data_IF_322125639663
#
_entry.id   IF_322125639663
#
_cell.length_a   1.000
_cell.length_b   1.000
_cell.length_c   1.000
_cell.angle_alpha   90.00
_cell.angle_beta   90.00
_cell.angle_gamma   90.00
#
_symmetry.space_group_name_H-M   'P 1'
#
loop_
_entity.id
_entity.type
_entity.pdbx_description
1 polymer ?
#
# COMPACT_ATOMS: atom_id res chain seq x y z
N UNK A 1 11.22 -30.07 37.07
CA UNK A 1 12.16 -30.24 36.50
C UNK A 1 12.15 -29.67 34.87
N UNK A 2 12.31 -28.57 34.75
CA UNK A 2 12.94 -27.65 32.93
C UNK A 2 12.01 -28.33 32.12
N UNK A 3 10.75 -27.81 31.82
CA UNK A 3 9.71 -27.90 30.77
C UNK A 3 10.90 -26.09 29.55
N UNK A 4 11.64 -26.22 29.20
CA UNK A 4 12.08 -25.51 28.30
C UNK A 4 11.04 -25.32 26.80
N UNK A 5 10.38 -24.67 27.24
CA UNK A 5 9.59 -24.12 26.32
C UNK A 5 10.31 -22.60 25.50
N UNK A 6 11.05 -22.94 24.78
CA UNK A 6 11.91 -21.66 24.03
C UNK A 6 10.77 -20.62 23.58
N UNK A 7 11.04 -19.39 24.59
CA UNK A 7 10.47 -17.96 24.14
C UNK A 7 11.22 -17.45 23.29
N UNK A 8 11.02 -18.02 21.86
CA UNK A 8 11.05 -17.27 20.47
C UNK A 8 9.50 -16.54 20.97
N UNK A 9 9.72 -15.69 20.93
CA UNK A 9 8.77 -14.35 21.31
C UNK A 9 8.30 -14.18 20.10
N UNK A 10 6.64 -14.89 19.73
CA UNK A 10 6.23 -14.45 18.63
C UNK A 10 5.55 -13.27 19.14
N UNK A 11 6.14 -12.85 18.89
CA UNK A 11 5.83 -10.89 18.40
C UNK A 11 4.58 -11.14 17.64
N UNK A 12 3.10 -10.95 18.99
CA UNK A 12 2.02 -10.86 18.59
C UNK A 12 1.83 -10.18 17.66
N UNK A 13 1.30 -11.19 16.37
CA UNK A 13 0.46 -10.44 15.14
C UNK A 13 -0.51 -9.37 15.97
N UNK A 14 -0.51 -8.54 15.76
CA UNK A 14 -1.36 -7.21 15.53
C UNK A 14 -2.26 -7.75 14.56
N UNK A 15 -3.68 -8.42 14.76
CA UNK A 15 -4.77 -8.34 13.91
C UNK A 15 -5.09 -7.02 13.50
N UNK A 16 -3.79 -6.73 12.12
CA UNK A 16 -4.56 -5.45 11.22
C UNK A 16 -5.91 -5.08 11.20
N UNK A 17 -6.99 -4.46 11.92
CA UNK A 17 -8.07 -4.52 11.46
C UNK A 17 -8.59 -4.31 10.30
N UNK A 18 -9.81 -4.72 9.75
CA UNK A 18 -9.79 -4.05 8.19
C UNK A 18 -9.72 -2.67 7.95
N UNK A 19 -10.00 -1.65 8.65
CA UNK A 19 -9.84 -0.31 8.35
C UNK A 19 -8.27 0.49 9.16
N UNK A 20 -7.70 -0.22 9.39
CA UNK A 20 -6.37 0.56 10.24
C UNK A 20 -5.35 0.81 9.36
N UNK A 21 -5.51 0.50 7.87
CA UNK A 21 -4.41 0.87 6.82
C UNK A 21 -5.07 2.10 6.13
N UNK A 22 -6.43 2.06 6.21
CA UNK A 22 -6.89 3.80 5.90
C UNK A 22 -6.90 4.71 6.77
N UNK A 23 -7.44 4.47 8.07
CA UNK A 23 -6.46 5.41 8.88
C UNK A 23 -5.32 6.08 9.34
N UNK A 24 -4.47 4.90 8.90
CA UNK A 24 -3.01 5.51 8.72
C UNK A 24 -2.96 6.07 7.72
N UNK A 25 -3.72 5.85 6.48
CA UNK A 25 -3.44 6.69 5.29
C UNK A 25 -3.88 7.82 5.75
N UNK A 26 -4.80 8.39 6.30
CA UNK A 26 -5.77 9.56 6.66
C UNK A 26 -4.86 10.51 7.35
N UNK A 27 -3.99 9.66 8.42
CA UNK A 27 -2.83 10.71 9.04
C UNK A 27 -1.70 10.85 8.19
N UNK A 28 -1.26 10.59 7.12
CA UNK A 28 -0.29 10.88 6.21
C UNK A 28 -0.79 12.50 5.77
N UNK A 29 0.63 13.04 5.91
CA UNK A 29 0.23 14.72 5.21
C UNK A 29 0.45 14.50 3.75
N UNK A 30 -0.57 14.04 3.18
CA UNK A 30 -0.52 13.57 1.01
C UNK A 30 -1.54 14.23 0.75
N UNK A 31 -1.94 14.56 -0.01
CA UNK A 31 -2.71 14.83 -1.00
C UNK A 31 -4.15 14.38 -0.81
N UNK A 32 -5.37 14.88 -1.00
CA UNK A 32 -6.58 14.27 -0.92
C UNK A 32 -6.54 13.22 -2.07
N UNK A 33 -6.30 13.90 -3.25
CA UNK A 33 -6.48 13.52 -5.06
C UNK A 33 -5.46 12.02 -4.71
N UNK A 34 -4.01 11.77 -4.13
CA UNK A 34 -3.39 10.93 -4.13
C UNK A 34 -3.72 9.47 -3.21
N UNK A 35 -4.35 10.35 -1.76
CA UNK A 35 -4.80 8.96 -1.09
C UNK A 35 -6.11 8.49 -1.59
N UNK A 36 -6.85 9.17 -2.29
CA UNK A 36 -8.21 8.39 -2.98
C UNK A 36 -7.75 7.23 -4.16
N UNK A 37 -6.12 7.65 -5.05
CA UNK A 37 -6.01 6.88 -5.79
C UNK A 37 -5.20 5.76 -5.03
N UNK A 38 -4.38 5.47 -4.05
CA UNK A 38 -3.83 4.67 -2.96
C UNK A 38 -5.36 3.37 -2.70
N UNK A 39 -6.07 4.49 -1.96
CA UNK A 39 -7.68 3.57 -1.73
C UNK A 39 -7.99 2.66 -2.97
N UNK A 40 -8.07 3.13 -3.79
CA UNK A 40 -8.17 2.40 -5.20
C UNK A 40 -7.18 1.16 -5.64
N UNK A 41 -5.90 1.40 -5.01
CA UNK A 41 -5.32 0.57 -5.36
C UNK A 41 -5.08 -0.91 -4.30
N UNK A 42 -5.38 -0.29 -2.90
CA UNK A 42 -4.98 -1.12 -2.07
C UNK A 42 -6.12 -1.75 -1.64
N UNK A 43 -7.72 -1.35 -2.01
CA UNK A 43 -8.60 -1.85 -1.70
C UNK A 43 -9.00 -3.37 -1.57
N UNK A 44 -8.91 -3.61 -2.83
CA UNK A 44 -8.98 -5.67 -3.13
C UNK A 44 -7.55 -6.41 -2.94
N UNK A 45 -6.31 -5.68 -1.77
CA UNK A 45 -4.95 -5.97 -1.87
C UNK A 45 -4.48 -5.76 -0.68
N UNK A 46 -4.78 -6.94 0.40
CA UNK A 46 -4.30 -7.19 1.63
C UNK A 46 -2.88 -7.06 1.69
N UNK A 47 -1.75 -7.41 0.79
CA UNK A 47 -0.32 -7.24 1.19
C UNK A 47 0.07 -5.78 0.89
N UNK A 48 -0.81 -4.95 -0.10
CA UNK A 48 -0.48 -3.69 0.26
C UNK A 48 -1.44 -2.71 1.60
N UNK A 49 -2.29 -3.23 1.63
CA UNK A 49 -3.08 -2.77 2.94
C UNK A 49 -1.67 -3.08 4.16
N UNK A 50 -1.04 -3.88 4.00
CA UNK A 50 -0.21 -4.69 5.18
C UNK A 50 1.00 -3.49 5.34
N UNK A 51 1.46 -3.36 3.94
CA UNK A 51 2.56 -2.29 3.64
C UNK A 51 2.31 -1.37 4.17
N UNK A 52 0.65 -0.44 3.72
CA UNK A 52 0.64 0.42 4.42
C UNK A 52 0.80 0.73 6.23
N UNK A 53 0.33 -0.22 6.42
CA UNK A 53 0.60 -0.40 8.18
C UNK A 53 1.40 -1.08 9.10
N UNK A 54 2.26 -1.91 8.35
CA UNK A 54 3.46 -1.96 8.88
C UNK A 54 5.10 -1.95 8.57
N UNK A 55 4.93 -0.93 7.08
CA UNK A 55 6.29 -0.45 6.68
C UNK A 55 6.90 -1.85 6.01
N UNK A 56 6.10 -2.53 5.76
CA UNK A 56 6.97 -3.58 4.53
C UNK A 56 7.39 -3.30 2.94
N UNK A 57 7.97 -3.79 2.56
CA UNK A 57 8.37 -3.69 1.13
C UNK A 57 7.08 -4.29 0.36
N UNK A 58 6.67 -3.66 -0.52
CA UNK A 58 5.70 -4.24 -1.69
C UNK A 58 5.69 -3.71 -2.89
N UNK A 59 5.52 -4.73 -4.10
CA UNK A 59 5.67 -4.34 -5.47
C UNK A 59 4.64 -4.72 -5.80
N UNK A 60 3.50 -3.75 -6.72
CA UNK A 60 2.82 -3.77 -7.43
C UNK A 60 2.33 -3.74 -8.70
N UNK A 61 2.39 -4.63 -9.30
CA UNK A 61 2.39 -4.59 -11.12
C UNK A 61 1.38 -4.23 -11.29
N UNK A 62 0.95 -3.17 -12.47
CA UNK A 62 -0.20 -2.86 -12.79
C UNK A 62 -0.15 -2.65 -14.54
N UNK A 63 -0.98 -2.41 -15.15
CA UNK A 63 -1.25 -1.99 -17.04
C UNK A 63 -1.68 -0.73 -16.33
N UNK A 64 -1.39 0.18 -17.68
CA UNK A 64 -2.38 1.70 -17.65
C UNK A 64 -4.05 1.36 -17.93
N UNK A 65 -4.30 0.31 -18.70
CA UNK A 65 -5.68 -0.11 -18.77
C UNK A 65 -6.31 -0.92 -17.16
N UNK A 66 -5.84 -1.18 -16.42
CA UNK A 66 -6.11 -2.04 -15.06
C UNK A 66 -6.19 0.10 -14.65
N UNK A 67 -5.58 0.68 -14.08
CA UNK A 67 -5.36 2.31 -13.79
C UNK A 67 -6.71 2.44 -13.98
N UNK A 68 -6.77 2.68 -15.50
CA UNK A 68 -8.13 3.39 -15.66
C UNK A 68 -9.47 2.51 -15.30
N UNK A 69 -9.24 1.48 -15.35
CA UNK A 69 -10.62 0.67 -14.80
C UNK A 69 -11.02 0.91 -13.65
N UNK A 70 -9.77 1.61 -12.76
CA UNK A 70 -10.34 1.36 -11.28
C UNK A 70 -10.45 2.81 -10.78
N UNK A 71 -10.57 3.63 -11.66
CA UNK A 71 -10.67 5.33 -11.94
C UNK A 71 -9.50 5.96 -11.73
N UNK A 72 -8.13 5.65 -11.75
CA UNK A 72 -6.96 6.39 -11.90
C UNK A 72 -6.47 7.13 -13.23
N UNK A 73 -7.25 7.86 -13.71
CA UNK A 73 -7.54 8.11 -15.40
C UNK A 73 -5.93 9.33 -15.16
N UNK A 74 -5.42 9.05 -16.35
CA UNK A 74 -4.70 10.23 -16.90
C UNK A 74 -4.84 10.58 -18.72
N UNK A 75 -4.77 11.62 -18.68
CA UNK A 75 -5.26 12.28 -20.15
C UNK A 75 -4.20 11.56 -21.70
N UNK A 76 -2.79 10.97 -20.85
CA UNK A 76 -1.80 10.38 -22.19
C UNK A 76 -1.50 9.17 -20.69
N UNK A 77 -0.75 8.11 -21.86
CA UNK A 77 -0.48 7.14 -20.81
C UNK A 77 1.20 6.94 -20.39
N UNK A 78 1.37 8.35 -20.09
CA UNK A 78 2.79 8.10 -20.05
C UNK A 78 2.84 7.98 -17.98
N UNK A 79 4.18 7.24 -17.74
CA UNK A 79 4.78 6.81 -16.38
C UNK A 79 5.21 8.02 -16.05
N UNK A 80 5.40 9.23 -16.66
CA UNK A 80 5.62 10.65 -15.86
C UNK A 80 4.42 11.12 -15.38
N UNK A 81 3.14 11.30 -15.65
CA UNK A 81 2.15 11.42 -15.41
C UNK A 81 1.87 10.59 -13.74
N UNK A 82 2.33 9.74 -13.77
CA UNK A 82 2.13 9.13 -12.21
C UNK A 82 3.08 9.09 -11.15
N UNK A 83 4.01 10.35 -11.80
CA UNK A 83 4.88 10.56 -10.89
C UNK A 83 4.75 10.82 -9.42
N UNK A 84 3.68 11.77 -9.45
CA UNK A 84 3.49 11.69 -8.11
C UNK A 84 2.54 10.86 -7.25
N UNK A 85 2.19 10.08 -7.94
CA UNK A 85 1.72 8.39 -7.08
C UNK A 85 2.55 7.77 -7.05
N UNK A 86 3.71 7.32 -7.93
CA UNK A 86 4.51 6.47 -7.51
C UNK A 86 5.78 7.08 -6.25
N UNK A 87 5.70 8.27 -6.31
CA UNK A 87 7.01 8.90 -5.36
C UNK A 87 6.12 9.21 -3.83
N UNK A 88 5.28 9.04 -3.67
CA UNK A 88 4.27 9.37 -2.88
C UNK A 88 4.32 7.45 -1.98
N UNK A 89 3.88 6.36 -2.75
CA UNK A 89 4.13 4.90 -2.43
C UNK A 89 5.52 4.11 -2.78
N UNK A 90 6.29 5.40 -2.67
CA UNK A 90 7.74 4.95 -2.57
C UNK A 90 8.28 4.88 -0.97
N UNK A 91 7.40 6.32 -0.44
CA UNK A 91 7.83 6.82 0.69
C UNK A 91 6.92 5.91 1.81
N UNK A 92 5.91 4.89 0.99
CA UNK A 92 5.57 3.57 2.28
C UNK A 92 6.21 2.67 1.94
N UNK A 93 7.34 2.39 1.24
CA UNK A 93 7.80 0.91 0.68
C UNK A 93 7.22 -0.05 -0.13
N UNK A 94 6.33 1.13 -1.12
CA UNK A 94 5.70 0.63 -2.24
C UNK A 94 6.07 0.78 -3.65
N UNK A 95 6.40 -0.05 -4.15
CA UNK A 95 6.79 -0.12 -5.03
C UNK A 95 5.70 -0.03 -6.59
N UNK A 96 5.14 0.78 -7.14
CA UNK A 96 4.10 0.71 -8.41
C UNK A 96 5.27 0.79 -9.70
N UNK A 97 4.86 -0.84 -10.64
CA UNK A 97 5.46 -0.83 -11.73
C UNK A 97 4.10 -0.79 -12.85
N UNK A 98 4.53 0.09 -13.71
CA UNK A 98 3.40 0.28 -14.71
C UNK A 98 3.88 -0.26 -16.21
N UNK A 99 3.42 -1.59 -16.33
CA UNK A 99 3.74 -2.20 -17.24
C UNK A 99 2.99 -1.67 -18.60
#
# INVERSE_FOLDING_TARGET
MDAYFNENRVIGKASVSHNDWEKRLEGMKIRSNIKEEIRLLARYDKDMQRAITMDSEYTKEVTFCYLEMIGIKRGKRERGRYKALIDVLKTMGINLVIA
#
